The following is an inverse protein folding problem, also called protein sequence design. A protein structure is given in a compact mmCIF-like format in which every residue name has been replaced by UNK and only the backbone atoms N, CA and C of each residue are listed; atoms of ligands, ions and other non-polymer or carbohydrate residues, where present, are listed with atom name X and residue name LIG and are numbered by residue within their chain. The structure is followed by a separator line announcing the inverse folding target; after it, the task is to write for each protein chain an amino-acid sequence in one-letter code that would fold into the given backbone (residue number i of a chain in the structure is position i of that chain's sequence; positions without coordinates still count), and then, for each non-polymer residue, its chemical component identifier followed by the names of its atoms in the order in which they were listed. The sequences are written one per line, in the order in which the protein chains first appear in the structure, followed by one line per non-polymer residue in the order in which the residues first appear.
data_IF_386486454004
#
_entry.id   IF_386486454004
#
_cell.length_a   1.000
_cell.length_b   1.000
_cell.length_c   1.000
_cell.angle_alpha   90.00
_cell.angle_beta   90.00
_cell.angle_gamma   90.00
#
_symmetry.space_group_name_H-M   'P 1'
#
loop_
_entity.id
_entity.type
_entity.pdbx_description
1 polymer ?
#
# COMPACT_ATOMS: atom_id res chain seq x y z
N UNK A 1 -9.99 32.58 9.06
CA UNK A 1 -10.72 31.31 8.53
C UNK A 1 -10.72 31.34 7.02
N UNK A 2 -10.90 30.24 6.32
CA UNK A 2 -10.92 29.55 4.65
C UNK A 2 -12.09 28.76 4.33
N UNK A 3 -12.21 29.03 3.33
CA UNK A 3 -13.21 28.23 2.59
C UNK A 3 -12.47 27.91 1.02
N UNK A 4 -13.82 27.09 0.52
CA UNK A 4 -13.13 27.00 -1.19
C UNK A 4 -13.89 28.24 -1.94
N UNK A 5 -13.33 28.42 -2.87
CA UNK A 5 -14.19 29.28 -3.81
C UNK A 5 -15.32 29.20 -4.72
N UNK A 6 -16.48 29.69 -4.70
CA UNK A 6 -17.51 28.99 -5.35
C UNK A 6 -17.97 29.00 -6.77
N UNK A 7 -17.05 28.17 -6.98
CA UNK A 7 -16.72 27.73 -8.64
C UNK A 7 -18.69 27.20 -8.93
N UNK A 8 -19.74 27.93 -8.65
CA UNK A 8 -21.35 26.96 -9.04
C UNK A 8 -21.52 27.38 -7.93
N UNK A 9 -23.03 27.46 -8.06
CA UNK A 9 -23.93 27.03 -7.38
C UNK A 9 -23.81 26.79 -5.85
N UNK A 10 -23.25 26.59 -4.96
CA UNK A 10 -22.97 26.01 -3.69
C UNK A 10 -21.77 26.71 -2.62
N UNK A 11 -22.23 27.64 -1.61
CA UNK A 11 -21.17 28.52 -0.98
C UNK A 11 -21.21 27.39 0.08
N UNK A 12 -19.53 27.08 0.46
CA UNK A 12 -19.80 26.53 1.44
C UNK A 12 -19.24 27.26 2.80
N UNK A 13 -19.32 26.73 4.05
CA UNK A 13 -19.18 27.30 5.17
C UNK A 13 -17.90 27.64 5.02
N UNK A 14 -17.44 28.84 6.67
CA UNK A 14 -16.14 28.94 6.44
C UNK A 14 -15.71 27.62 7.48
N UNK A 15 -14.02 27.49 7.25
CA UNK A 15 -13.32 26.60 8.45
C UNK A 15 -12.74 27.64 9.24
N UNK A 16 -12.58 27.09 10.15
CA UNK A 16 -12.24 28.27 10.88
C UNK A 16 -10.30 27.36 11.50
N UNK A 17 -10.21 28.50 11.75
CA UNK A 17 -8.58 28.12 12.07
C UNK A 17 -7.99 29.23 13.45
N UNK A 18 -7.53 28.47 14.41
CA UNK A 18 -7.15 29.73 15.49
C UNK A 18 -5.62 29.62 15.26
N UNK A 19 -5.46 31.04 15.92
CA UNK A 19 -3.85 31.22 16.08
C UNK A 19 -4.06 31.91 17.73
N UNK A 20 -3.46 31.08 18.13
CA UNK A 20 -3.08 31.31 20.07
C UNK A 20 -1.89 32.12 20.31
N UNK A 21 -1.24 31.89 19.81
CA UNK A 21 0.01 32.40 19.91
C UNK A 21 0.21 34.08 19.81
N UNK A 22 0.61 34.90 21.11
CA UNK A 22 0.16 36.31 20.85
C UNK A 22 1.84 36.70 19.92
N UNK A 23 1.43 37.90 19.46
CA UNK A 23 2.36 38.66 18.19
C UNK A 23 3.00 37.88 17.04
N UNK A 24 2.30 36.88 16.71
CA UNK A 24 2.63 35.84 15.70
C UNK A 24 1.81 36.45 14.39
N UNK A 25 2.41 37.76 13.58
CA UNK A 25 1.31 38.42 12.28
C UNK A 25 1.45 37.25 11.32
N UNK A 26 2.12 36.40 11.20
CA UNK A 26 1.66 35.44 9.80
C UNK A 26 1.63 33.63 10.24
N UNK A 27 0.62 33.14 10.33
CA UNK A 27 0.43 31.38 10.21
C UNK A 27 0.24 30.96 8.92
N UNK A 28 0.50 29.33 9.04
CA UNK A 28 0.47 28.35 8.00
C UNK A 28 -0.90 27.48 8.15
N UNK A 29 -1.57 27.62 7.39
CA UNK A 29 -3.01 26.69 7.19
C UNK A 29 -2.55 25.52 6.16
N UNK A 30 -2.46 24.34 6.86
CA UNK A 30 -2.40 23.13 7.20
C UNK A 30 -3.82 22.45 6.20
N UNK A 31 -3.20 21.20 5.47
CA UNK A 31 -4.14 20.66 5.17
C UNK A 31 -5.18 21.04 3.90
N UNK A 32 -5.02 21.71 3.25
CA UNK A 32 -5.53 21.92 2.09
C UNK A 32 -5.50 21.41 0.96
N UNK A 33 -6.96 21.26 -0.02
CA UNK A 33 -6.73 20.46 -1.02
C UNK A 33 -6.16 20.87 -2.29
N UNK A 34 -5.03 20.09 -2.81
CA UNK A 34 -4.38 20.26 -4.16
C UNK A 34 -5.09 20.99 -5.55
N UNK A 35 -4.78 21.90 -5.99
CA UNK A 35 -5.21 22.49 -7.30
C UNK A 35 -6.58 23.23 -7.29
N UNK A 36 -7.19 23.49 -5.73
CA UNK A 36 -8.24 24.18 -5.75
C UNK A 36 -7.87 25.64 -5.04
N UNK A 37 -9.05 26.56 -5.49
CA UNK A 37 -9.26 27.83 -5.20
C UNK A 37 -9.97 27.61 -3.91
N UNK A 38 -8.92 28.95 -3.09
CA UNK A 38 -9.53 29.10 -1.81
C UNK A 38 -9.85 30.45 -1.33
N UNK A 39 -10.70 30.91 -0.77
CA UNK A 39 -11.75 32.91 0.14
C UNK A 39 -10.47 32.26 1.27
N UNK A 40 -10.00 33.25 1.76
CA UNK A 40 -9.68 33.32 3.23
C UNK A 40 -9.83 34.77 3.47
N UNK A 41 -10.26 34.95 4.87
CA UNK A 41 -10.37 36.09 5.95
C UNK A 41 -10.04 35.64 7.39
N UNK A 42 -9.62 36.87 7.94
CA UNK A 42 -8.88 36.70 9.40
C UNK A 42 -9.46 37.66 10.04
N UNK A 43 -10.37 37.23 11.57
CA UNK A 43 -10.69 38.32 12.75
C UNK A 43 -9.96 38.23 13.88
N UNK A 44 -9.25 39.41 14.66
CA UNK A 44 -8.76 39.38 15.89
C UNK A 44 -10.24 38.87 16.79
N UNK A 45 -9.59 37.81 18.01
CA UNK A 45 -10.92 37.28 18.93
C UNK A 45 -10.00 37.54 20.24
N UNK A 46 -10.79 37.58 21.50
CA UNK A 46 -10.05 37.39 23.06
C UNK A 46 -11.70 37.52 23.53
N UNK A 47 -11.21 36.52 24.49
CA UNK A 47 -11.97 35.16 25.42
C UNK A 47 -13.44 34.84 24.06
N UNK A 48 -14.59 35.46 24.74
CA UNK A 48 -15.85 34.99 23.45
C UNK A 48 -16.04 36.15 22.58
N UNK A 49 -15.36 37.29 22.33
CA UNK A 49 -15.65 38.37 22.05
C UNK A 49 -14.65 37.96 20.66
N UNK A 50 -15.30 38.39 19.51
CA UNK A 50 -15.06 38.23 18.23
C UNK A 50 -14.88 39.94 17.49
N UNK A 51 -13.92 40.33 16.66
CA UNK A 51 -13.44 41.60 16.09
C UNK A 51 -14.38 41.70 14.78
N UNK A 52 -14.19 42.19 13.83
CA UNK A 52 -14.26 42.55 12.25
C UNK A 52 -13.94 41.75 11.41
N UNK A 53 -13.96 41.27 10.82
CA UNK A 53 -13.39 40.43 9.65
C UNK A 53 -12.52 41.46 9.29
N UNK A 54 -11.67 40.47 8.08
CA UNK A 54 -10.80 41.95 6.97
C UNK A 54 -11.03 41.32 6.09
N UNK A 55 -10.92 42.05 4.97
CA UNK A 55 -10.69 41.78 3.46
C UNK A 55 -10.76 40.33 2.92
N UNK A 56 -11.58 39.55 2.41
CA UNK A 56 -11.54 38.37 1.62
C UNK A 56 -10.50 38.44 0.68
N UNK A 57 -9.38 37.47 0.61
CA UNK A 57 -8.22 37.39 -0.31
C UNK A 57 -8.16 35.99 -0.66
N UNK A 58 -7.92 35.58 -2.06
CA UNK A 58 -8.05 34.56 -2.91
C UNK A 58 -6.39 33.91 -3.47
N UNK A 59 -6.64 31.92 -3.28
CA UNK A 59 -5.05 31.65 -3.82
C UNK A 59 -5.73 31.19 -4.12
N UNK A 60 -5.05 30.33 -5.35
CA UNK A 60 -5.13 28.98 -5.73
C UNK A 60 -3.92 27.85 -5.08
N UNK A 61 -3.82 26.55 -4.49
CA UNK A 61 -3.22 25.63 -4.16
C UNK A 61 -2.78 25.28 -5.08
N UNK A 62 -0.91 24.57 -5.27
CA UNK A 62 -0.25 24.10 -6.64
C UNK A 62 -1.54 22.90 -6.56
N UNK A 63 -1.50 23.38 -8.37
CA UNK A 63 -2.07 21.15 -8.47
C UNK A 63 -0.72 20.40 -8.52
N UNK A 64 -1.59 19.16 -8.09
CA UNK A 64 -0.52 17.73 -7.53
C UNK A 64 -0.93 16.95 -9.33
N UNK A 65 -0.30 15.54 -9.48
CA UNK A 65 -0.94 14.39 -10.28
C UNK A 65 -2.29 14.14 -9.71
N UNK A 66 -3.36 13.58 -10.47
CA UNK A 66 -4.23 12.80 -10.10
C UNK A 66 -4.21 11.59 -8.89
N UNK A 67 -4.13 11.37 -8.08
CA UNK A 67 -3.82 10.28 -6.88
C UNK A 67 -5.25 9.68 -7.15
N UNK A 68 -6.27 9.19 -7.64
CA UNK A 68 -7.06 8.46 -8.10
C UNK A 68 -6.84 7.95 -10.27
N UNK A 69 -7.38 7.18 -9.82
CA UNK A 69 -7.22 6.51 -11.66
C UNK A 69 -8.68 7.38 -11.98
N UNK A 70 -8.75 7.65 -13.61
CA UNK A 70 -9.92 6.88 -14.60
C UNK A 70 -10.80 6.42 -14.26
N UNK A 71 -12.02 6.27 -14.24
CA UNK A 71 -13.16 4.93 -13.09
C UNK A 71 -13.88 4.02 -14.18
N UNK A 72 -14.27 3.42 -14.53
CA UNK A 72 -15.19 2.88 -14.91
C UNK A 72 -14.48 2.05 -16.86
N UNK A 73 -13.51 1.95 -17.03
CA UNK A 73 -12.81 1.58 -18.02
C UNK A 73 -13.02 0.66 -18.68
N UNK A 74 -13.25 0.76 -20.08
CA UNK A 74 -14.09 -0.41 -20.92
C UNK A 74 -13.42 -0.22 -22.13
N UNK A 75 -13.39 -1.45 -23.25
CA UNK A 75 -13.41 -1.72 -24.20
C UNK A 75 -14.20 -2.51 -24.77
N UNK A 76 -15.03 -1.80 -26.29
CA UNK A 76 -16.01 -2.42 -26.88
C UNK A 76 -14.99 -2.32 -28.73
N UNK A 77 -15.78 -2.99 -29.20
CA UNK A 77 -15.46 -3.46 -30.60
C UNK A 77 -16.15 -2.28 -31.54
N UNK A 78 -15.47 -2.20 -32.09
CA UNK A 78 -15.85 -1.15 -33.29
C UNK A 78 -16.65 -1.76 -34.83
N UNK A 79 -17.85 -1.79 -35.02
CA UNK A 79 -17.98 -2.20 -36.10
C UNK A 79 -17.56 -1.68 -37.40
N UNK A 80 -17.15 -0.80 -37.31
CA UNK A 80 -16.68 -0.40 -38.69
C UNK A 80 -15.82 -0.97 -39.49
N UNK A 81 -14.56 -1.53 -38.28
CA UNK A 81 -13.15 -1.91 -38.35
C UNK A 81 -13.12 -3.27 -37.55
N UNK A 82 -12.71 -4.25 -37.87
CA UNK A 82 -12.39 -5.97 -37.66
C UNK A 82 -11.15 -5.96 -36.68
N UNK A 83 -10.56 -4.60 -36.84
CA UNK A 83 -8.65 -4.52 -35.76
C UNK A 83 -9.07 -3.29 -35.54
N UNK A 84 -9.91 -2.66 -35.05
CA UNK A 84 -9.99 -1.78 -33.88
C UNK A 84 -11.42 -1.62 -32.64
N UNK A 85 -10.82 -0.90 -31.55
CA UNK A 85 -11.86 -1.00 -30.53
C UNK A 85 -12.15 0.34 -30.07
N UNK A 86 -12.97 0.86 -29.19
CA UNK A 86 -13.45 1.62 -28.55
C UNK A 86 -12.92 1.76 -27.75
N UNK A 87 -11.99 2.58 -26.71
CA UNK A 87 -11.63 2.34 -25.42
C UNK A 87 -12.82 3.47 -24.61
N UNK A 88 -13.28 3.08 -23.56
CA UNK A 88 -13.82 4.49 -22.79
C UNK A 88 -14.11 4.32 -21.26
N UNK A 89 -14.09 5.56 -20.78
CA UNK A 89 -13.56 6.05 -19.32
C UNK A 89 -14.20 7.11 -18.59
N UNK A 90 -14.44 7.29 -17.49
CA UNK A 90 -15.14 7.99 -16.59
C UNK A 90 -14.09 9.41 -15.82
N UNK A 91 -14.19 9.88 -15.44
CA UNK A 91 -12.95 11.08 -14.93
C UNK A 91 -12.68 10.34 -13.62
N UNK A 92 -11.16 10.65 -12.60
CA UNK A 92 -11.43 10.11 -10.98
C UNK A 92 -12.41 11.05 -10.33
N UNK A 93 -12.83 10.76 -9.40
CA UNK A 93 -13.26 11.62 -8.53
C UNK A 93 -12.95 12.97 -7.97
N UNK A 94 -13.52 14.12 -8.26
CA UNK A 94 -13.05 15.14 -8.11
C UNK A 94 -12.09 15.93 -7.15
N UNK A 95 -12.51 15.06 -5.83
CA UNK A 95 -11.77 15.86 -4.68
C UNK A 95 -9.67 14.71 -4.92
N UNK A 96 -10.10 13.84 -5.51
CA UNK A 96 -8.74 13.07 -6.09
C UNK A 96 -8.44 13.33 -7.54
N UNK A 97 -8.70 14.89 -7.66
CA UNK A 97 -8.06 15.18 -9.33
C UNK A 97 -6.96 16.01 -9.07
N UNK A 98 -6.59 16.71 -7.99
CA UNK A 98 -5.34 17.19 -7.34
C UNK A 98 -5.78 18.37 -8.37
N UNK A 99 -6.23 18.87 -9.19
CA UNK A 99 -6.23 20.04 -9.78
C UNK A 99 -6.99 20.29 -11.20
N UNK A 100 -7.19 20.70 -12.01
CA UNK A 100 -7.81 20.53 -13.28
C UNK A 100 -7.12 19.78 -14.41
N UNK A 101 -7.67 18.14 -15.04
CA UNK A 101 -7.74 17.65 -15.35
C UNK A 101 -7.50 18.26 -17.70
N UNK A 102 -5.85 17.98 -17.74
CA UNK A 102 -5.77 18.63 -19.14
C UNK A 102 -6.35 17.52 -19.25
N UNK A 103 -5.65 16.49 -19.74
CA UNK A 103 -5.43 15.53 -20.69
C UNK A 103 -5.90 13.78 -20.15
N UNK A 104 -6.20 12.81 -21.02
CA UNK A 104 -6.31 11.47 -20.41
C UNK A 104 -4.73 10.76 -21.32
N UNK A 105 -4.15 9.74 -20.97
CA UNK A 105 -2.97 8.91 -21.33
C UNK A 105 -3.81 7.79 -21.54
N UNK A 106 -3.41 6.56 -22.68
CA UNK A 106 -4.14 5.34 -22.96
C UNK A 106 -3.03 4.81 -23.49
N UNK A 107 -2.57 3.41 -22.42
CA UNK A 107 -1.46 2.58 -22.99
C UNK A 107 -2.56 1.62 -23.53
N UNK A 108 -2.17 0.92 -24.72
CA UNK A 108 -2.86 0.04 -24.81
C UNK A 108 -1.41 -1.37 -25.48
N UNK A 109 -1.10 -2.10 -24.51
CA UNK A 109 0.13 -2.78 -24.72
C UNK A 109 -0.30 -4.29 -25.02
N UNK A 110 0.03 -4.32 -26.66
CA UNK A 110 0.22 -6.15 -26.63
C UNK A 110 1.42 -6.73 -26.26
N UNK A 111 1.36 -7.96 -26.18
CA UNK A 111 2.37 -8.93 -25.85
C UNK A 111 3.70 -9.08 -25.83
N UNK A 112 4.03 -8.42 -27.26
CA UNK A 112 5.29 -7.64 -27.64
C UNK A 112 5.59 -6.06 -27.73
N UNK A 113 6.74 -5.17 -27.42
CA UNK A 113 6.87 -3.53 -27.87
C UNK A 113 6.08 -3.35 -28.78
N UNK A 114 6.87 -3.92 -29.96
CA UNK A 114 6.10 -3.68 -31.43
C UNK A 114 4.57 -3.71 -31.49
N UNK A 115 3.61 -4.11 -30.59
CA UNK A 115 2.10 -3.65 -30.21
C UNK A 115 1.95 -3.24 -29.28
N UNK A 116 2.63 -1.89 -29.12
CA UNK A 116 2.52 -0.91 -27.84
C UNK A 116 2.24 0.35 -28.83
N UNK A 117 0.92 0.61 -28.25
CA UNK A 117 0.15 2.03 -28.88
C UNK A 117 -0.21 2.90 -27.61
N UNK A 118 0.59 4.46 -28.19
CA UNK A 118 0.54 5.20 -26.95
C UNK A 118 -0.85 5.99 -27.56
N UNK A 119 -1.77 6.70 -26.78
CA UNK A 119 -2.53 7.96 -27.17
C UNK A 119 -2.48 9.00 -25.96
N UNK A 120 -2.98 10.18 -26.75
CA UNK A 120 -3.14 10.99 -25.41
C UNK A 120 -4.35 11.92 -26.01
N UNK A 121 -5.58 12.34 -25.26
CA UNK A 121 -6.71 12.74 -26.18
C UNK A 121 -7.21 14.03 -24.32
N UNK A 122 -7.63 15.12 -25.04
CA UNK A 122 -8.07 16.23 -24.10
C UNK A 122 -8.58 15.61 -22.87
N UNK A 123 -9.11 16.65 -22.05
CA UNK A 123 -9.28 16.31 -20.36
C UNK A 123 -10.84 16.26 -20.49
N UNK A 124 -11.66 16.34 -21.59
CA UNK A 124 -12.86 16.66 -21.99
C UNK A 124 -13.52 15.60 -22.80
N UNK A 125 -12.41 14.81 -23.12
CA UNK A 125 -12.52 13.27 -23.97
C UNK A 125 -12.55 12.15 -23.01
N UNK A 126 -13.29 11.33 -22.82
CA UNK A 126 -13.69 10.71 -22.34
C UNK A 126 -13.94 8.88 -23.13
N UNK A 127 -13.84 8.73 -24.75
CA UNK A 127 -13.49 7.66 -25.15
C UNK A 127 -12.64 7.65 -26.54
N UNK A 128 -11.99 6.86 -26.86
CA UNK A 128 -11.03 6.67 -28.21
C UNK A 128 -10.94 5.61 -28.79
N UNK A 129 -11.03 5.70 -30.33
CA UNK A 129 -11.03 4.42 -31.09
C UNK A 129 -9.61 4.73 -31.24
N UNK A 130 -9.09 2.86 -31.17
CA UNK A 130 -7.76 2.85 -31.45
C UNK A 130 -8.03 1.58 -32.58
N UNK A 131 -7.15 1.74 -33.54
CA UNK A 131 -7.37 0.63 -35.01
C UNK A 131 -6.09 -0.19 -35.24
N UNK A 132 -6.23 -0.90 -36.01
CA UNK A 132 -4.80 -1.38 -36.87
C UNK A 132 -4.41 -2.27 -35.20
N UNK A 133 -4.92 -3.34 -35.22
CA UNK A 133 -4.45 -3.93 -33.74
C UNK A 133 -4.23 -5.47 -34.54
N UNK A 134 -3.12 -5.84 -33.96
CA UNK A 134 -3.47 -7.64 -34.69
C UNK A 134 -3.96 -8.59 -34.22
N UNK A 135 -5.00 -9.08 -34.96
CA UNK A 135 -5.62 -10.73 -34.42
C UNK A 135 -4.71 -11.60 -33.52
N UNK A 136 -5.44 -11.95 -33.00
CA UNK A 136 -4.62 -13.22 -31.99
C UNK A 136 -3.60 -12.57 -31.03
N UNK A 137 -3.43 -11.81 -30.81
CA UNK A 137 -2.59 -10.86 -30.07
C UNK A 137 -3.56 -10.15 -28.82
N UNK A 138 -3.10 -10.87 -27.48
CA UNK A 138 -3.54 -10.61 -26.49
C UNK A 138 -3.31 -9.03 -25.77
N UNK A 139 -4.21 -8.11 -26.05
CA UNK A 139 -3.52 -6.66 -25.20
C UNK A 139 -4.20 -6.57 -23.54
N UNK A 140 -3.52 -5.24 -23.56
CA UNK A 140 -4.10 -4.76 -22.18
C UNK A 140 -4.19 -3.31 -22.22
N UNK A 141 -5.08 -2.28 -21.53
CA UNK A 141 -5.51 -1.34 -21.51
C UNK A 141 -5.52 -0.85 -20.35
N UNK A 142 -4.75 0.35 -20.20
CA UNK A 142 -4.14 1.59 -18.92
C UNK A 142 -4.92 3.04 -19.65
N UNK A 143 -5.33 3.43 -18.41
CA UNK A 143 -5.59 5.06 -18.79
C UNK A 143 -5.08 6.01 -17.07
N UNK A 144 -4.70 6.75 -17.22
CA UNK A 144 -4.37 8.00 -16.44
C UNK A 144 -5.17 9.11 -17.12
N UNK A 145 -5.44 9.99 -15.91
CA UNK A 145 -5.40 11.13 -16.05
C UNK A 145 -4.37 12.29 -15.92
N UNK A 146 -4.34 13.56 -16.24
CA UNK A 146 -3.10 14.42 -16.51
C UNK A 146 -3.33 15.62 -15.93
N UNK A 147 -2.37 16.24 -15.22
CA UNK A 147 -3.16 17.93 -14.53
C UNK A 147 -1.75 18.32 -14.97
N UNK A 148 -1.43 19.98 -14.88
CA UNK A 148 -0.44 20.84 -15.28
C UNK A 148 0.89 20.30 -14.03
N UNK A 149 0.63 19.00 -12.74
CA UNK A 149 1.76 18.82 -12.40
C UNK A 149 2.17 17.61 -12.52
N UNK A 150 1.32 16.91 -14.00
CA UNK A 150 1.90 15.53 -14.49
C UNK A 150 0.96 14.39 -14.29
N UNK A 151 0.94 13.20 -15.34
CA UNK A 151 0.11 12.24 -14.90
C UNK A 151 -0.14 11.37 -13.48
N UNK A 152 -1.22 10.85 -13.35
CA UNK A 152 -1.45 10.91 -11.94
C UNK A 152 -1.49 8.96 -12.43
N UNK A 153 -2.66 8.05 -10.89
CA UNK A 153 -2.61 7.14 -11.29
C UNK A 153 -3.20 6.32 -12.63
N UNK A 154 -2.57 5.17 -12.66
CA UNK A 154 -3.52 4.51 -13.80
C UNK A 154 -4.76 3.84 -13.43
N UNK A 155 -5.84 3.50 -14.07
CA UNK A 155 -6.82 2.10 -14.21
C UNK A 155 -5.89 1.12 -13.84
N UNK A 156 -6.68 0.03 -13.60
CA UNK A 156 -6.74 -1.38 -13.77
C UNK A 156 -6.26 -2.07 -15.38
N UNK A 157 -5.88 -3.22 -15.44
CA UNK A 157 -5.30 -3.72 -16.79
C UNK A 157 -6.78 -4.68 -17.64
N UNK A 158 -7.45 -3.52 -18.16
CA UNK A 158 -8.78 -4.08 -19.18
C UNK A 158 -7.65 -4.97 -20.02
N UNK A 159 -7.85 -6.59 -20.00
CA UNK A 159 -7.29 -7.38 -21.15
C UNK A 159 -8.36 -7.71 -21.99
N UNK A 160 -7.40 -7.78 -23.38
CA UNK A 160 -9.02 -8.43 -24.74
C UNK A 160 -8.51 -8.84 -25.58
N UNK A 161 -8.84 -9.66 -26.24
CA UNK A 161 -7.58 -10.36 -27.78
C UNK A 161 -9.30 -10.17 -28.53
N UNK A 162 -8.74 -9.95 -30.22
CA UNK A 162 -9.70 -9.77 -31.45
C UNK A 162 -9.11 -10.65 -32.03
N UNK A 163 -10.21 -11.50 -32.21
CA UNK A 163 -10.13 -12.90 -33.26
C UNK A 163 -10.07 -12.25 -34.68
N UNK A 164 -10.01 -13.14 -35.91
CA UNK A 164 -9.50 -13.14 -37.20
C UNK A 164 -11.21 -12.71 -38.02
N UNK A 165 -12.32 -12.71 -37.54
CA UNK A 165 -13.31 -12.06 -37.68
C UNK A 165 -13.38 -10.58 -36.93
N UNK A 166 -12.52 -10.03 -35.96
CA UNK A 166 -12.69 -8.92 -35.64
C UNK A 166 -13.39 -8.61 -34.17
N UNK A 167 -14.02 -9.54 -33.90
CA UNK A 167 -14.79 -10.04 -32.28
C UNK A 167 -13.84 -9.95 -31.06
N UNK A 168 -14.28 -8.84 -30.30
CA UNK A 168 -13.49 -8.72 -29.08
C UNK A 168 -13.95 -9.80 -27.79
N UNK A 169 -13.03 -10.60 -27.81
CA UNK A 169 -13.09 -11.45 -27.08
C UNK A 169 -12.44 -11.24 -25.53
N UNK A 170 -13.33 -10.79 -24.93
CA UNK A 170 -12.76 -10.16 -23.57
C UNK A 170 -12.27 -10.83 -22.26
N UNK A 171 -10.89 -10.19 -21.90
CA UNK A 171 -10.11 -11.48 -21.33
C UNK A 171 -10.27 -11.11 -19.60
N UNK A 172 -11.85 -11.06 -19.26
CA UNK A 172 -11.39 -10.71 -17.79
C UNK A 172 -11.35 -12.04 -17.14
N UNK A 173 -10.50 -11.79 -16.75
CA UNK A 173 -9.45 -12.97 -15.75
C UNK A 173 -8.75 -11.97 -14.80
N UNK A 174 -9.34 -12.13 -13.62
CA UNK A 174 -8.68 -11.50 -12.49
C UNK A 174 -7.64 -12.26 -12.40
N UNK A 175 -6.59 -12.10 -11.62
CA UNK A 175 -5.18 -12.47 -11.61
C UNK A 175 -5.06 -13.60 -10.14
N UNK A 176 -5.78 -13.14 -9.61
CA UNK A 176 -6.40 -14.14 -8.54
C UNK A 176 -7.04 -15.40 -8.62
N UNK A 177 -8.23 -14.87 -9.35
CA UNK A 177 -9.32 -15.96 -10.02
C UNK A 177 -8.28 -17.15 -11.02
N UNK A 178 -6.75 -16.85 -11.76
CA UNK A 178 -6.22 -17.83 -12.56
C UNK A 178 -5.37 -18.86 -11.78
N UNK A 179 -5.16 -18.06 -11.03
CA UNK A 179 -3.93 -18.97 -9.63
C UNK A 179 -4.86 -19.77 -8.59
N UNK A 180 -5.53 -19.47 -8.01
CA UNK A 180 -6.91 -19.88 -7.41
C UNK A 180 -7.52 -21.27 -8.03
N UNK A 181 -8.32 -21.06 -9.19
CA UNK A 181 -8.34 -21.81 -10.29
C UNK A 181 -7.71 -22.83 -10.53
N UNK A 182 -6.24 -22.81 -11.37
CA UNK A 182 -5.16 -23.84 -11.36
C UNK A 182 -5.09 -25.00 -10.44
N UNK A 183 -4.70 -24.18 -9.01
CA UNK A 183 -4.41 -24.88 -7.99
C UNK A 183 -5.96 -25.95 -7.89
N UNK A 184 -7.17 -25.45 -7.59
CA UNK A 184 -7.98 -25.89 -7.79
C UNK A 184 -8.49 -26.85 -8.42
N UNK A 185 -8.02 -27.09 -9.58
CA UNK A 185 -8.32 -27.96 -10.45
C UNK A 185 -7.50 -29.24 -10.75
N UNK A 186 -5.88 -29.30 -10.18
CA UNK A 186 -5.15 -30.37 -9.52
C UNK A 186 -5.63 -30.75 -8.37
N UNK A 187 -5.68 -30.12 -6.99
CA UNK A 187 -6.65 -30.40 -6.12
C UNK A 187 -7.52 -31.62 -6.47
N UNK A 188 -8.90 -30.86 -7.34
CA UNK A 188 -10.05 -32.21 -7.46
C UNK A 188 -9.63 -33.22 -8.14
N UNK A 189 -8.09 -33.74 -9.03
CA UNK A 189 -7.97 -35.06 -9.23
C UNK A 189 -7.80 -35.83 -8.54
N UNK A 190 -8.41 -36.98 -8.52
CA UNK A 190 -8.87 -37.74 -7.33
C UNK A 190 -7.31 -38.76 -7.15
N UNK A 191 -6.45 -38.69 -8.34
CA UNK A 191 -4.91 -38.83 -7.98
C UNK A 191 -4.18 -38.25 -7.26
N UNK A 192 -4.69 -37.09 -7.11
CA UNK A 192 -3.26 -35.88 -6.42
C UNK A 192 -3.95 -36.28 -5.26
N UNK A 193 -5.39 -36.23 -4.40
CA UNK A 193 -5.67 -36.27 -3.02
C UNK A 193 -5.01 -37.62 -2.67
N UNK A 194 -4.95 -38.64 -3.70
CA UNK A 194 -4.15 -40.25 -3.12
C UNK A 194 -2.77 -40.11 -2.63
N UNK A 195 -2.46 -38.72 -3.76
CA UNK A 195 -0.51 -38.86 -3.87
C UNK A 195 -0.48 -38.40 -2.92
N UNK A 196 -1.11 -37.36 -2.07
CA UNK A 196 -0.29 -36.76 -1.10
C UNK A 196 -0.76 -37.16 0.25
N UNK A 197 -2.27 -38.31 0.26
CA UNK A 197 -2.25 -39.11 1.20
C UNK A 197 -1.27 -40.53 1.62
N UNK A 198 -1.16 -40.62 0.65
CA UNK A 198 0.46 -41.46 0.25
C UNK A 198 1.39 -41.62 0.97
N UNK A 199 1.81 -40.06 0.51
CA UNK A 199 3.04 -39.32 1.12
C UNK A 199 3.30 -39.55 2.21
N UNK A 200 2.00 -38.54 2.72
CA UNK A 200 1.68 -38.65 3.98
C UNK A 200 2.01 -40.02 4.99
N UNK A 201 1.81 -40.66 5.00
CA UNK A 201 1.67 -42.08 5.54
C UNK A 201 3.38 -42.56 5.40
N UNK A 202 3.75 -42.28 4.24
CA UNK A 202 5.11 -42.56 3.97
C UNK A 202 5.68 -42.41 5.09
N UNK A 203 5.45 -40.62 5.32
CA UNK A 203 6.27 -39.76 6.04
C UNK A 203 6.13 -40.05 7.41
N UNK A 204 5.17 -40.51 8.06
CA UNK A 204 4.21 -41.02 9.28
C UNK A 204 4.84 -42.18 9.64
N UNK A 205 4.96 -43.31 8.49
CA UNK A 205 6.03 -44.94 8.86
C UNK A 205 7.67 -44.57 8.90
N UNK A 206 8.26 -43.91 8.31
CA UNK A 206 9.33 -43.31 8.43
C UNK A 206 9.34 -42.97 9.31
N UNK A 207 8.58 -41.87 10.32
CA UNK A 207 8.83 -41.24 11.61
C UNK A 207 8.64 -41.87 12.42
N UNK A 208 7.68 -43.05 12.59
CA UNK A 208 7.42 -43.69 13.47
C UNK A 208 8.71 -44.75 13.80
N UNK A 209 9.43 -45.40 12.80
CA UNK A 209 10.65 -46.21 12.55
C UNK A 209 11.73 -45.14 13.04
N UNK A 210 11.82 -44.14 13.24
CA UNK A 210 12.66 -42.89 13.49
C UNK A 210 12.79 -43.06 15.12
N UNK A 211 11.40 -42.75 15.72
CA UNK A 211 11.07 -42.53 17.02
C UNK A 211 11.04 -44.21 17.71
N UNK A 212 10.91 -45.01 16.92
CA UNK A 212 10.74 -46.49 17.01
C UNK A 212 12.72 -46.78 17.71
N UNK A 213 13.37 -46.45 16.25
CA UNK A 213 14.56 -46.18 16.54
C UNK A 213 15.50 -45.34 17.80
N UNK A 214 15.21 -44.43 18.18
CA UNK A 214 15.23 -43.65 18.80
C UNK A 214 14.97 -43.89 20.46
N UNK A 215 13.93 -44.47 20.81
CA UNK A 215 13.22 -45.09 22.16
C UNK A 215 13.95 -46.23 22.57
N UNK A 216 14.23 -47.04 21.25
CA UNK A 216 15.09 -48.12 21.29
C UNK A 216 17.11 -47.79 21.49
N UNK A 217 17.27 -46.46 20.86
CA UNK A 217 18.46 -45.94 21.47
C UNK A 217 18.54 -45.72 22.97
N UNK A 218 17.52 -45.32 23.63
CA UNK A 218 17.31 -44.94 25.04
C UNK A 218 17.27 -45.81 25.32
N UNK A 219 16.43 -46.75 25.60
CA UNK A 219 15.92 -48.00 26.34
C UNK A 219 17.30 -49.05 26.46
N UNK A 220 18.44 -48.55 25.77
CA UNK A 220 19.70 -49.45 26.13
C UNK A 220 21.11 -49.26 27.31
N UNK A 221 20.44 -48.45 28.64
CA UNK A 221 21.20 -48.04 29.24
C UNK A 221 20.54 -49.04 30.86
N UNK A 222 19.70 -49.74 30.80
CA UNK A 222 19.09 -50.26 32.05
C UNK A 222 19.33 -51.70 32.10
N UNK A 223 20.09 -52.44 31.52
CA UNK A 223 20.21 -53.45 31.74
C UNK A 223 21.40 -54.44 31.36
N UNK A 224 22.84 -54.17 31.84
CA UNK A 224 23.89 -54.74 32.00
C UNK A 224 24.77 -54.36 33.22
N UNK A 225 25.52 -55.24 34.09
CA UNK A 225 26.52 -54.62 34.68
C UNK A 225 25.90 -54.71 36.29
N UNK A 226 25.03 -55.06 37.02
CA UNK A 226 25.13 -55.56 38.62
C UNK A 226 26.29 -57.01 38.33
N UNK A 227 27.08 -56.67 38.94
CA UNK A 227 27.94 -58.09 39.03
C UNK A 227 29.33 -58.20 39.15
N UNK A 228 29.92 -57.09 39.99
CA UNK A 228 31.66 -57.28 40.43
C UNK A 228 31.57 -56.65 41.90
N UNK A 229 31.18 -58.32 42.64
CA UNK A 229 31.94 -58.36 43.88
C UNK A 229 31.51 -57.06 45.04
N UNK A 230 31.26 -57.89 46.17
CA UNK A 230 31.25 -57.95 47.49
C UNK A 230 30.17 -59.21 48.19
N UNK A 231 31.07 -59.81 48.95
CA UNK A 231 30.61 -60.63 50.03
C UNK A 231 31.83 -60.64 51.09
N UNK A 232 31.80 -61.19 52.36
CA UNK A 232 30.61 -61.83 52.82
C UNK A 232 29.93 -60.11 53.78
N UNK A 233 28.83 -60.57 54.97
CA UNK A 233 28.71 -61.53 55.86
C UNK A 233 27.30 -61.45 56.85
N UNK A 234 26.78 -62.19 57.17
CA UNK A 234 25.99 -62.27 58.38
C UNK A 234 24.74 -61.87 58.38
N UNK A 235 23.94 -62.64 59.71
CA UNK A 235 22.34 -62.79 59.41
C UNK A 235 21.68 -62.19 60.80
N UNK A 236 20.46 -61.62 60.09
CA UNK A 236 19.28 -61.94 61.63
C UNK A 236 18.44 -61.52 61.06
N UNK A 237 16.90 -62.62 61.61
CA UNK A 237 15.70 -62.19 61.11
C UNK A 237 15.05 -61.75 62.32
N UNK A 238 13.28 -62.07 62.22
CA UNK A 238 12.63 -61.37 61.98
C UNK A 238 11.59 -60.25 62.72
N UNK A 239 11.00 -59.52 61.99
CA UNK A 239 9.29 -59.38 63.20
C UNK A 239 7.83 -59.10 61.94
N UNK A 240 6.92 -59.41 62.04
CA UNK A 240 5.46 -59.24 61.82
C UNK A 240 4.54 -58.23 62.21
N UNK A 241 4.04 -57.22 61.08
CA UNK A 241 2.22 -57.19 61.39
C UNK A 241 2.22 -56.44 60.32
N UNK A 242 0.40 -56.69 60.43
CA UNK A 242 0.03 -55.77 59.11
C UNK A 242 -1.29 -54.90 59.50
N UNK A 243 -1.27 -53.74 58.64
CA UNK A 243 -2.21 -53.00 58.45
C UNK A 243 -2.20 -51.51 57.52
N UNK A 244 -2.81 -51.79 56.54
CA UNK A 244 -4.33 -51.23 56.00
C UNK A 244 -4.84 -49.75 56.64
N UNK A 245 -5.74 -49.64 55.91
CA UNK A 245 -6.30 -48.07 56.26
C UNK A 245 -5.66 -46.80 55.40
N UNK A 246 -6.47 -45.84 54.89
CA UNK A 246 -6.09 -44.52 54.26
C UNK A 246 -6.98 -43.91 54.34
N UNK A 247 -6.53 -42.58 53.73
CA UNK A 247 -7.85 -41.15 53.81
C UNK A 247 -7.47 -40.20 52.91
N UNK A 248 -8.12 -39.29 53.37
CA UNK A 248 -8.47 -37.87 52.62
C UNK A 248 -7.42 -37.40 51.49
N UNK A 249 -7.42 -37.01 50.30
CA UNK A 249 -8.53 -35.66 50.30
C UNK A 249 -7.79 -34.43 49.75
N UNK A 250 -8.30 -33.36 48.62
CA UNK A 250 -7.81 -32.26 47.55
C UNK A 250 -7.02 -31.23 48.57
N UNK A 251 -5.83 -30.55 47.95
CA UNK A 251 -6.23 -29.32 47.67
C UNK A 251 -4.99 -28.73 46.64
N UNK A 252 -5.07 -28.42 45.77
CA UNK A 252 -5.36 -26.67 45.38
C UNK A 252 -4.32 -25.95 45.94
N UNK A 253 -3.99 -25.19 44.70
CA UNK A 253 -3.28 -23.79 45.35
C UNK A 253 -1.93 -23.01 44.90
N UNK A 254 -1.48 -23.25 43.38
CA UNK A 254 -1.30 -21.86 42.80
C UNK A 254 0.35 -21.47 43.07
N UNK A 255 0.32 -20.85 41.63
CA UNK A 255 1.75 -19.72 41.67
C UNK A 255 3.23 -20.05 41.60
N UNK A 256 3.61 -18.70 40.85
CA UNK A 256 4.65 -18.45 40.15
C UNK A 256 5.91 -17.99 40.98
N UNK A 257 7.26 -17.99 41.01
CA UNK A 257 7.69 -16.73 39.79
C UNK A 257 9.31 -16.71 38.89
N UNK A 258 9.15 -15.98 37.87
CA UNK A 258 9.88 -15.29 37.05
C UNK A 258 11.36 -15.24 37.26
N UNK A 259 12.01 -14.64 36.24
CA UNK A 259 13.89 -14.97 36.06
C UNK A 259 14.21 -15.58 35.44
N UNK A 260 15.52 -15.55 34.79
CA UNK A 260 16.19 -14.09 34.17
C UNK A 260 16.60 -14.25 32.77
N UNK A 261 16.60 -13.15 32.29
CA UNK A 261 17.90 -11.72 32.02
C UNK A 261 19.19 -12.54 30.89
N UNK A 262 19.22 -11.98 29.62
CA UNK A 262 20.29 -11.78 29.33
C UNK A 262 20.36 -10.85 28.10
N UNK A 263 21.83 -10.23 27.85
CA UNK A 263 22.07 -9.15 26.94
C UNK A 263 23.52 -9.28 26.55
N UNK A 264 23.84 -9.11 25.09
CA UNK A 264 24.83 -8.77 24.15
C UNK A 264 24.92 -7.71 23.53
N UNK A 265 25.70 -7.26 22.72
CA UNK A 265 26.07 -6.39 22.10
C UNK A 265 27.41 -6.39 20.92
N UNK A 266 27.59 -5.60 19.59
CA UNK A 266 28.67 -4.89 19.11
C UNK A 266 28.15 -4.20 17.93
N UNK A 267 28.18 -3.16 17.64
CA UNK A 267 29.06 -2.08 17.70
C UNK A 267 30.72 -2.53 16.44
N UNK A 268 30.26 -1.27 15.81
CA UNK A 268 31.61 -0.90 14.61
C UNK A 268 31.73 0.50 14.02
N UNK A 269 33.00 0.64 13.80
CA UNK A 269 33.47 1.94 13.20
C UNK A 269 34.46 1.91 12.43
N UNK A 270 34.80 2.97 11.66
CA UNK A 270 35.02 4.74 11.59
C UNK A 270 34.13 4.24 9.96
N UNK A 271 34.57 5.33 9.76
CA UNK A 271 35.10 7.34 9.52
C UNK A 271 34.12 7.67 8.63
N UNK A 272 34.39 9.38 8.21
CA UNK A 272 35.32 10.44 9.43
C UNK A 272 36.44 11.22 7.73
N UNK A 273 35.71 12.07 6.84
CA UNK A 273 36.65 12.72 5.93
C UNK A 273 35.98 13.99 6.03
N UNK A 274 36.66 15.40 5.68
CA UNK A 274 36.01 16.45 5.56
C UNK A 274 37.08 17.48 4.79
N UNK A 275 37.16 18.13 3.37
CA UNK A 275 37.91 19.28 3.24
C UNK A 275 37.14 20.34 2.45
N UNK A 276 37.70 21.30 2.21
CA UNK A 276 36.68 22.37 1.71
C UNK A 276 37.47 22.95 0.35
N UNK A 277 36.86 23.91 -0.19
CA UNK A 277 37.02 25.16 -1.03
C UNK A 277 36.47 25.81 -2.50
N UNK A 278 35.46 26.41 -2.17
CA UNK A 278 35.57 27.62 -2.70
C UNK A 278 35.82 28.12 -4.13
N UNK A 279 35.43 28.88 -4.69
CA UNK A 279 35.75 29.40 -6.31
C UNK A 279 34.58 30.53 -6.61
N UNK A 280 34.91 31.64 -7.11
CA UNK A 280 34.44 32.66 -6.74
C UNK A 280 34.06 33.89 -8.23
N UNK A 281 32.77 34.13 -8.83
CA UNK A 281 32.60 35.09 -9.46
C UNK A 281 31.15 35.78 -9.86
N UNK A 282 30.35 36.37 -9.55
CA UNK A 282 30.13 38.00 -10.06
C UNK A 282 30.49 38.35 -11.43
N UNK A 283 29.32 39.32 -11.40
CA UNK A 283 28.70 40.26 -12.70
C UNK A 283 27.65 40.32 -13.02
N UNK A 284 26.76 40.56 -13.35
CA UNK A 284 26.01 41.89 -13.35
C UNK A 284 24.89 41.36 -13.51
N UNK A 285 23.46 42.42 -12.82
CA UNK A 285 22.38 43.08 -13.18
C UNK A 285 22.33 44.24 -14.09
N UNK A 286 21.43 44.50 -15.18
CA UNK A 286 20.27 45.67 -14.85
C UNK A 286 19.18 45.20 -15.69
N UNK A 287 18.35 46.07 -15.87
CA UNK A 287 17.27 46.99 -15.06
C UNK A 287 16.27 46.78 -14.22
N UNK A 288 15.26 47.63 -13.50
CA UNK A 288 14.20 47.81 -13.47
C UNK A 288 13.64 48.37 -14.64
N UNK A 289 12.21 47.47 -15.13
CA UNK A 289 11.45 48.03 -15.98
C UNK A 289 9.85 47.83 -15.44
N UNK A 290 9.17 48.67 -14.57
CA UNK A 290 7.47 48.76 -14.04
C UNK A 290 6.58 48.25 -15.20
N UNK A 291 5.96 47.12 -15.04
CA UNK A 291 4.97 46.44 -15.78
C UNK A 291 3.62 45.90 -14.65
N UNK A 292 2.57 46.44 -14.61
CA UNK A 292 1.59 46.31 -13.84
C UNK A 292 1.08 44.73 -14.03
N UNK A 293 1.38 43.86 -13.19
CA UNK A 293 1.09 42.37 -13.41
C UNK A 293 0.12 41.80 -12.28
N UNK A 294 -1.12 41.53 -12.27
CA UNK A 294 -1.51 40.59 -11.52
C UNK A 294 -0.80 39.54 -10.54
N UNK A 295 -0.12 39.42 -9.73
CA UNK A 295 0.32 38.00 -8.92
C UNK A 295 -1.16 37.59 -8.43
N UNK A 296 -1.00 36.47 -9.12
CA UNK A 296 -1.69 35.15 -8.68
C UNK A 296 -0.79 34.60 -7.70
N UNK A 297 -0.87 34.87 -6.28
CA UNK A 297 0.49 34.38 -5.41
C UNK A 297 -0.15 32.55 -5.80
N UNK A 298 0.59 31.74 -5.78
CA UNK A 298 0.31 30.24 -6.03
C UNK A 298 1.72 29.88 -4.63
N UNK A 299 1.03 29.47 -3.92
CA UNK A 299 1.92 29.51 -2.59
C UNK A 299 2.09 27.34 -2.65
N UNK A 300 3.80 27.68 -2.04
CA UNK A 300 4.27 25.89 -1.91
C UNK A 300 3.20 25.03 -1.23
N UNK A 301 3.54 24.16 -1.27
CA UNK A 301 2.96 22.64 -0.78
C UNK A 301 2.34 22.85 0.81
N UNK A 302 1.35 22.23 0.13
CA UNK A 302 0.31 22.28 1.64
C UNK A 302 0.23 23.43 2.94
N UNK A 303 0.27 25.15 2.18
CA UNK A 303 1.26 25.73 3.43
C UNK A 303 0.60 27.06 2.78
N UNK A 304 -0.45 27.54 3.27
CA UNK A 304 -1.03 28.94 2.73
C UNK A 304 -0.43 29.80 3.73
N UNK A 305 0.40 31.15 3.58
CA UNK A 305 0.76 32.28 5.02
C UNK A 305 -0.38 32.86 4.54
N UNK A 306 -1.02 33.18 5.75
CA UNK A 306 -1.84 34.05 5.72
C UNK A 306 -1.05 34.95 6.94
N UNK A 307 -0.62 36.26 6.38
CA UNK A 307 -0.02 37.80 6.84
C UNK A 307 -1.68 38.15 7.40
N UNK A 308 -1.44 38.43 8.38
CA UNK A 308 -2.02 39.82 9.34
C UNK A 308 -1.92 41.24 8.66
#
# INVERSE_FOLDING_TARGET
MYRTSPEGQQRSDWAVFEVRTPGEDSTVVPQLRNGVTYEFKVRPFFNEFQGTDSEVKIAKTLEEAPSAAPRGVTVTESGDNGTAIVVSWQPPPEEEQNGVVQEYKIWCLGNESRYHINRTVDGSTFSLLISSLAPGIRYSVEVAASTGAGPGVKSDLTFFQIDSSGHVTEGVVDPENTLSQQISEVVKQPAFIAGIGAACWIILMVFSIWLYRQRKKRSGLSTNYAGIRKVPSFTFTPTVAYQRGGEAVSSAGSLQPRQRRGREERRGERKGGEERNKGLSHLPNPPSSASHREEHHVWPQGRAIASL
#
